data_IF_905752887486
#
_entry.id   IF_905752887486
#
_cell.length_a   1.000
_cell.length_b   1.000
_cell.length_c   1.000
_cell.angle_alpha   90.00
_cell.angle_beta   90.00
_cell.angle_gamma   90.00
#
_symmetry.space_group_name_H-M   'P 1'
#
loop_
_entity.id
_entity.type
_entity.pdbx_description
1 polymer ?
#
# COMPACT_ATOMS: atom_id res chain seq x y z
N UNK A 1 -0.02 -16.38 72.04
CA UNK A 1 -1.41 -14.98 71.86
C UNK A 1 -0.59 -14.32 70.78
N UNK A 2 0.27 -14.52 70.12
CA UNK A 2 -1.37 -13.82 69.04
C UNK A 2 -0.20 -11.99 68.70
N UNK A 3 0.46 -12.36 67.62
CA UNK A 3 -0.23 -11.54 66.13
C UNK A 3 0.63 -10.35 65.88
N UNK A 4 1.41 -9.88 65.19
CA UNK A 4 1.15 -10.21 63.61
C UNK A 4 2.44 -9.91 62.81
N UNK A 5 3.26 -10.21 61.79
CA UNK A 5 3.74 -10.01 60.90
C UNK A 5 4.12 -8.24 60.43
N UNK A 6 5.28 -8.03 59.87
CA UNK A 6 4.98 -6.59 58.56
C UNK A 6 6.72 -6.70 57.73
N UNK A 7 6.74 -7.19 56.95
CA UNK A 7 7.94 -7.13 55.71
C UNK A 7 7.82 -6.05 54.54
N UNK A 8 8.40 -5.61 54.50
CA UNK A 8 8.87 -5.29 53.44
C UNK A 8 9.97 -4.37 53.22
N UNK A 9 11.17 -4.36 52.00
CA UNK A 9 12.07 -3.67 51.98
C UNK A 9 11.81 -3.17 50.68
N UNK A 10 12.44 -1.76 50.90
CA UNK A 10 12.65 -1.12 49.62
C UNK A 10 13.64 -1.74 48.95
N UNK A 11 12.91 -1.47 47.76
CA UNK A 11 14.10 -1.50 45.95
C UNK A 11 13.42 -0.82 44.86
N UNK A 12 14.08 0.31 44.70
CA UNK A 12 14.00 1.12 43.63
C UNK A 12 14.29 0.65 42.50
N UNK A 13 13.37 0.41 41.40
CA UNK A 13 13.03 0.44 39.86
C UNK A 13 12.72 1.70 38.60
N UNK A 14 13.85 2.16 38.48
CA UNK A 14 13.38 3.18 37.24
C UNK A 14 12.97 2.60 36.40
N UNK A 15 11.93 3.21 35.64
CA UNK A 15 11.75 3.33 34.33
C UNK A 15 11.70 1.99 33.47
N UNK A 16 10.53 1.78 32.66
CA UNK A 16 10.53 1.44 31.96
C UNK A 16 8.81 1.70 31.04
N UNK A 17 9.01 3.30 30.28
CA UNK A 17 7.22 3.29 29.39
C UNK A 17 7.35 2.25 28.47
N UNK A 18 7.08 1.08 28.24
CA UNK A 18 7.17 0.28 27.76
C UNK A 18 5.90 1.16 26.38
N UNK A 19 6.89 1.42 25.45
CA UNK A 19 5.72 1.62 23.97
C UNK A 19 5.31 1.42 23.42
N UNK A 20 3.71 1.44 23.25
CA UNK A 20 2.73 0.95 22.66
C UNK A 20 3.02 0.39 21.50
N UNK A 21 3.55 -0.96 21.22
CA UNK A 21 3.85 -1.52 19.68
C UNK A 21 2.17 -1.95 19.34
N UNK A 22 2.10 -0.92 17.94
CA UNK A 22 1.00 -1.22 17.63
C UNK A 22 0.98 -2.93 16.42
N UNK A 23 0.48 -3.94 16.53
CA UNK A 23 0.56 -4.85 15.94
C UNK A 23 -0.02 -5.18 14.34
N UNK A 24 0.82 -4.91 13.37
CA UNK A 24 0.83 -5.26 12.35
C UNK A 24 0.75 -6.75 12.65
N UNK A 25 -0.23 -7.30 11.19
CA UNK A 25 -0.70 -8.62 11.40
C UNK A 25 0.76 -9.62 10.88
N UNK A 26 1.29 -10.34 11.57
CA UNK A 26 2.37 -11.18 11.14
C UNK A 26 2.38 -11.49 9.95
N UNK A 27 1.64 -11.36 9.14
CA UNK A 27 1.37 -12.14 7.33
C UNK A 27 1.97 -10.68 6.99
N UNK A 28 1.23 -9.73 7.10
CA UNK A 28 1.59 -8.16 6.43
C UNK A 28 3.48 -7.97 6.98
N UNK A 29 3.73 -8.08 8.21
CA UNK A 29 5.22 -8.39 8.73
C UNK A 29 6.14 -9.24 7.90
N UNK A 30 5.69 -10.26 7.40
CA UNK A 30 6.15 -11.30 6.79
C UNK A 30 6.80 -10.81 4.79
N UNK A 31 5.25 -10.05 4.65
CA UNK A 31 5.74 -9.51 3.12
C UNK A 31 6.35 -8.63 3.21
N UNK A 32 6.28 -7.40 4.34
CA UNK A 32 7.18 -6.15 3.72
C UNK A 32 8.69 -6.01 4.77
N UNK A 33 9.32 -7.21 5.18
CA UNK A 33 10.06 -7.96 5.23
C UNK A 33 10.92 -8.56 3.90
N UNK A 34 9.66 -9.12 2.87
CA UNK A 34 10.76 -9.04 1.72
C UNK A 34 11.99 -8.02 1.37
N UNK A 35 12.68 -8.29 0.31
CA UNK A 35 13.60 -7.03 -0.22
C UNK A 35 12.69 -6.34 -1.53
N UNK A 36 12.95 -5.55 -1.69
CA UNK A 36 12.41 -4.70 -2.09
C UNK A 36 10.50 -4.15 -1.92
N UNK A 37 10.14 -4.98 -1.37
CA UNK A 37 8.30 -4.59 -1.03
C UNK A 37 8.81 -3.28 -0.21
N UNK A 38 7.63 -2.32 -0.63
CA UNK A 38 7.57 -1.20 -0.16
C UNK A 38 6.64 -0.91 0.57
N UNK A 39 5.41 -1.63 0.41
CA UNK A 39 3.92 -1.73 1.34
C UNK A 39 3.51 -2.76 0.51
N UNK A 40 1.73 -3.05 1.22
CA UNK A 40 0.61 -4.29 0.58
C UNK A 40 -0.24 -2.72 -0.16
N UNK A 41 -0.95 -3.28 -1.20
CA UNK A 41 -1.91 -2.68 -2.12
C UNK A 41 -3.18 -3.69 -1.68
N UNK A 42 -4.42 -3.15 -1.39
CA UNK A 42 -5.45 -3.78 -1.34
C UNK A 42 -6.69 -2.48 -1.86
N UNK A 43 -7.39 -3.48 -2.45
CA UNK A 43 -8.57 -2.98 -2.95
C UNK A 43 -9.92 -4.21 -2.51
N UNK A 44 -10.38 -4.10 -1.94
CA UNK A 44 -11.63 -5.29 -1.13
C UNK A 44 -12.30 -5.77 -1.87
N UNK A 45 -13.27 -4.38 -2.75
CA UNK A 45 -14.44 -4.37 -3.85
C UNK A 45 -13.89 -5.23 -5.16
N UNK A 46 -12.69 -5.83 -5.24
CA UNK A 46 -11.87 -6.10 -6.34
C UNK A 46 -11.57 -7.21 -6.46
N UNK A 47 -11.31 -8.16 -4.99
CA UNK A 47 -10.29 -8.94 -4.03
C UNK A 47 -9.02 -8.88 -4.57
N UNK A 48 -8.18 -7.87 -4.84
CA UNK A 48 -6.97 -7.24 -5.12
C UNK A 48 -6.31 -7.52 -3.55
N UNK A 49 -5.17 -8.39 -3.79
CA UNK A 49 -4.15 -7.68 -2.42
C UNK A 49 -2.62 -8.24 -2.91
N UNK A 50 -1.75 -7.34 -2.75
CA UNK A 50 -0.58 -7.92 -3.23
C UNK A 50 0.54 -7.03 -2.60
N UNK A 51 1.66 -7.43 -2.59
CA UNK A 51 2.86 -6.31 -2.41
C UNK A 51 2.93 -5.51 -3.50
N UNK A 52 3.31 -4.24 -2.97
CA UNK A 52 4.06 -3.11 -4.04
C UNK A 52 5.81 -3.57 -3.65
N UNK A 53 6.14 -3.00 -5.06
CA UNK A 53 7.57 -3.47 -4.87
C UNK A 53 8.09 -2.11 -5.67
N UNK A 54 9.28 -1.41 -5.63
CA UNK A 54 9.99 -0.52 -6.09
C UNK A 54 10.70 -0.76 -7.65
N UNK A 55 10.50 0.06 -8.35
CA UNK A 55 10.68 -0.40 -9.80
C UNK A 55 9.42 -1.07 -10.68
N UNK A 56 9.79 -1.10 -11.94
CA UNK A 56 8.77 -1.78 -13.01
C UNK A 56 9.45 -3.08 -14.25
N UNK A 57 10.86 -3.59 -13.41
CA UNK A 57 11.39 -4.58 -14.17
C UNK A 57 10.56 -5.98 -14.64
N UNK A 58 10.22 -6.64 -15.33
CA UNK A 58 9.87 -7.34 -15.41
C UNK A 58 9.98 -8.43 -14.42
N UNK A 59 11.16 -8.59 -13.29
CA UNK A 59 10.81 -9.63 -12.08
C UNK A 59 10.28 -8.72 -11.11
N UNK A 60 10.30 -8.05 -11.08
CA UNK A 60 9.09 -6.99 -10.16
C UNK A 60 7.64 -6.84 -11.00
N UNK A 61 7.45 -7.17 -11.55
CA UNK A 61 5.91 -7.11 -12.67
C UNK A 61 5.24 -8.71 -11.82
N UNK A 62 6.19 -9.51 -11.89
CA UNK A 62 5.71 -10.95 -12.11
C UNK A 62 5.95 -11.46 -10.74
N UNK A 63 6.38 -10.74 -9.55
CA UNK A 63 6.52 -10.87 -8.31
C UNK A 63 5.08 -9.78 -7.67
N UNK A 64 4.63 -8.61 -7.90
CA UNK A 64 3.49 -7.86 -7.42
C UNK A 64 3.66 -6.62 -8.43
N UNK A 65 2.68 -5.55 -7.70
CA UNK A 65 2.43 -4.48 -8.43
C UNK A 65 3.71 -3.83 -8.36
N UNK A 66 4.27 -3.26 -9.48
CA UNK A 66 5.45 -1.72 -9.50
C UNK A 66 5.10 -0.52 -9.03
N UNK A 67 5.78 -0.03 -8.52
CA UNK A 67 6.04 1.25 -8.12
C UNK A 67 7.07 1.94 -9.19
N UNK A 68 6.37 3.02 -9.70
CA UNK A 68 7.25 3.72 -10.99
C UNK A 68 8.39 4.86 -10.11
N UNK A 69 9.76 4.57 -10.08
CA UNK A 69 10.36 4.93 -9.44
C UNK A 69 11.03 6.47 -9.11
N UNK A 70 10.34 7.30 -10.91
CA UNK A 70 10.60 8.67 -10.48
C UNK A 70 9.07 9.20 -10.08
N UNK A 71 8.30 8.56 -9.35
CA UNK A 71 6.79 9.15 -9.23
C UNK A 71 7.02 9.56 -7.56
N UNK A 72 6.16 9.81 -7.05
CA UNK A 72 5.86 10.41 -5.56
C UNK A 72 5.70 9.03 -4.76
N UNK A 73 6.42 8.57 -3.66
CA UNK A 73 6.48 7.30 -2.31
C UNK A 73 4.99 7.61 -2.36
N UNK A 74 4.28 6.46 -1.70
CA UNK A 74 3.26 5.88 -0.99
C UNK A 74 3.10 7.11 0.60
N UNK A 75 1.64 7.59 0.14
CA UNK A 75 1.03 8.94 1.36
C UNK A 75 2.38 9.81 1.02
N UNK A 76 3.03 10.27 -0.22
CA UNK A 76 4.15 11.55 -0.11
C UNK A 76 3.10 12.38 -0.70
N UNK A 77 3.35 13.78 -0.79
CA UNK A 77 3.16 14.82 -2.09
C UNK A 77 3.32 14.44 -3.23
N UNK A 78 2.17 14.85 -4.23
CA UNK A 78 2.83 14.00 -5.69
C UNK A 78 1.99 12.87 -5.86
N UNK A 79 2.12 12.72 -7.48
CA UNK A 79 1.54 11.33 -7.59
C UNK A 79 2.31 10.05 -7.86
N UNK A 80 1.76 8.99 -6.50
CA UNK A 80 2.15 7.90 -6.73
C UNK A 80 1.56 7.22 -7.69
N UNK A 81 2.40 6.35 -8.57
CA UNK A 81 2.13 5.62 -9.91
C UNK A 81 2.42 4.21 -9.69
N UNK A 82 1.55 3.23 -9.80
CA UNK A 82 1.61 1.60 -9.59
C UNK A 82 0.89 1.39 -10.66
N UNK A 83 1.71 0.34 -11.18
CA UNK A 83 1.23 -0.54 -12.45
C UNK A 83 1.22 -2.12 -11.94
N UNK A 84 0.40 -2.93 -12.87
CA UNK A 84 0.07 -4.17 -12.44
C UNK A 84 -0.16 -5.10 -13.51
N UNK A 85 0.06 -6.08 -14.17
CA UNK A 85 -0.40 -7.19 -15.19
C UNK A 85 -1.95 -7.39 -15.23
N UNK A 86 -2.44 -7.19 -16.45
CA UNK A 86 -3.55 -7.30 -16.76
C UNK A 86 -3.70 -8.55 -17.70
N UNK A 87 -4.04 -10.07 -16.83
CA UNK A 87 -3.61 -11.58 -17.19
C UNK A 87 -2.10 -11.81 -16.87
N UNK A 88 -1.52 -13.23 -16.09
CA UNK A 88 -0.73 -13.30 -15.97
C UNK A 88 -0.60 -15.17 -15.72
N UNK A 89 0.17 -16.01 -15.58
CA UNK A 89 0.71 -17.14 -15.14
C UNK A 89 0.99 -17.21 -13.60
N UNK A 90 1.80 -15.61 -13.28
CA UNK A 90 1.92 -15.61 -12.04
C UNK A 90 0.66 -14.90 -10.95
N UNK A 91 -0.22 -14.71 -11.17
CA UNK A 91 -1.46 -14.16 -10.62
C UNK A 91 -2.14 -13.05 -10.86
N UNK A 92 -3.36 -12.97 -10.18
CA UNK A 92 -4.07 -11.89 -10.93
C UNK A 92 -4.22 -10.02 -11.31
N UNK A 93 -3.28 -9.76 -10.15
CA UNK A 93 -2.35 -8.46 -10.34
C UNK A 93 -3.99 -7.69 -10.46
N UNK A 94 -3.79 -6.24 -11.14
CA UNK A 94 -4.48 -5.73 -11.79
C UNK A 94 -5.64 -5.94 -12.73
N UNK A 95 -6.05 -7.35 -12.92
CA UNK A 95 -6.66 -8.02 -13.88
C UNK A 95 -7.95 -7.63 -13.56
N UNK A 96 -8.43 -7.47 -12.69
CA UNK A 96 -10.11 -7.07 -11.97
C UNK A 96 -10.16 -5.86 -12.23
N UNK A 97 -9.25 -4.43 -11.99
CA UNK A 97 -8.90 -3.21 -12.25
C UNK A 97 -9.64 -2.45 -13.04
N UNK A 98 -10.67 -2.80 -14.02
CA UNK A 98 -11.70 -2.13 -14.82
C UNK A 98 -12.95 -2.40 -14.44
N UNK A 99 -13.07 -3.56 -13.32
CA UNK A 99 -14.22 -3.51 -12.37
C UNK A 99 -14.48 -2.43 -11.54
N UNK A 100 -13.73 -1.44 -11.45
CA UNK A 100 -13.46 -0.48 -10.19
C UNK A 100 -14.44 0.67 -10.39
N UNK A 101 -14.72 0.92 -9.38
CA UNK A 101 -15.82 2.17 -9.43
C UNK A 101 -15.87 3.25 -8.91
N UNK A 102 -16.02 4.47 -9.28
CA UNK A 102 -15.76 5.74 -8.73
C UNK A 102 -16.29 5.95 -7.59
N UNK A 103 -15.79 6.27 -6.55
CA UNK A 103 -16.08 6.19 -5.08
C UNK A 103 -15.25 4.84 -4.07
N UNK A 104 -14.93 4.02 -4.82
CA UNK A 104 -14.28 2.65 -4.05
C UNK A 104 -12.59 3.13 -3.49
N UNK A 105 -12.20 2.50 -2.05
CA UNK A 105 -11.14 2.82 -1.84
C UNK A 105 -10.35 1.98 -1.94
N UNK A 106 -8.77 2.67 -2.42
CA UNK A 106 -8.04 1.86 -2.50
C UNK A 106 -6.68 1.86 -1.11
N UNK A 107 -6.29 1.25 -0.52
CA UNK A 107 -5.95 1.25 0.44
C UNK A 107 -4.21 0.72 0.35
N UNK A 108 -3.10 1.21 0.74
CA UNK A 108 -1.91 1.24 0.89
C UNK A 108 -1.09 0.91 2.08
N UNK A 109 -0.64 -0.39 2.57
CA UNK A 109 0.02 -0.32 4.13
C UNK A 109 1.70 0.10 3.83
N UNK A 110 2.20 1.08 4.57
CA UNK A 110 3.93 1.05 4.32
C UNK A 110 4.56 0.03 4.69
N UNK A 111 5.84 0.11 5.16
CA UNK A 111 6.85 -0.70 5.85
C UNK A 111 7.02 0.03 7.25
N UNK A 112 6.08 1.05 7.50
CA UNK A 112 6.17 1.06 8.85
C UNK A 112 4.63 1.03 9.56
N UNK A 113 3.72 -0.15 8.63
CA UNK A 113 2.59 -0.20 9.17
C UNK A 113 1.44 0.58 9.14
N UNK A 114 1.73 1.88 8.40
CA UNK A 114 0.61 3.03 8.22
C UNK A 114 -0.23 2.76 6.72
N UNK A 115 -1.18 2.85 7.29
CA UNK A 115 -2.33 2.26 6.45
C UNK A 115 -2.87 3.73 5.31
N UNK A 116 -2.52 3.81 4.12
CA UNK A 116 -3.09 5.38 3.50
C UNK A 116 -4.12 4.31 2.54
N UNK A 117 -5.17 5.86 2.51
CA UNK A 117 -6.44 5.32 2.07
C UNK A 117 -6.45 6.30 0.79
N UNK A 118 -6.87 5.76 0.01
CA UNK A 118 -7.37 6.98 -1.03
C UNK A 118 -9.09 6.73 -1.98
N UNK A 119 -9.58 7.53 -2.28
CA UNK A 119 -10.90 7.62 -2.99
C UNK A 119 -10.79 7.86 -5.00
N UNK A 120 -10.89 6.79 -5.48
CA UNK A 120 -10.97 6.54 -6.78
C UNK A 120 -11.74 7.90 -7.15
N UNK A 121 -11.65 8.60 -8.12
CA UNK A 121 -12.34 10.24 -8.61
C UNK A 121 -12.08 9.69 -10.19
N UNK A 122 -11.54 8.84 -10.97
CA UNK A 122 -11.55 9.47 -12.08
C UNK A 122 -11.14 7.56 -12.76
N UNK A 123 -11.27 7.29 -13.86
CA UNK A 123 -10.88 6.09 -14.51
C UNK A 123 -11.16 7.03 -16.13
N UNK A 124 -10.07 5.93 -17.00
CA UNK A 124 -9.77 6.68 -18.28
C UNK A 124 -8.87 5.32 -19.15
N UNK A 125 -8.92 5.42 -20.13
CA UNK A 125 -8.26 4.37 -21.54
C UNK A 125 -7.45 5.51 -21.92
N UNK A 126 -5.99 5.16 -21.87
CA UNK A 126 -4.94 5.93 -22.53
C UNK A 126 -3.84 5.34 -23.23
N UNK A 127 -3.46 6.05 -24.20
CA UNK A 127 -2.87 5.75 -24.68
C UNK A 127 -1.12 5.13 -24.20
N UNK A 128 -0.48 3.93 -24.21
CA UNK A 128 0.63 3.15 -23.59
C UNK A 128 2.08 4.13 -23.20
N UNK A 129 2.01 5.40 -24.46
CA UNK A 129 3.21 6.10 -24.32
C UNK A 129 2.58 7.97 -23.59
N UNK A 130 1.57 7.34 -23.21
CA UNK A 130 0.89 8.89 -22.21
C UNK A 130 1.70 8.86 -21.04
N UNK A 131 2.58 10.15 -20.69
CA UNK A 131 3.16 10.23 -19.95
C UNK A 131 2.22 10.98 -18.98
N UNK A 132 1.38 11.94 -19.09
CA UNK A 132 0.22 12.45 -18.07
C UNK A 132 0.47 11.78 -17.00
N UNK A 133 0.13 10.64 -17.16
CA UNK A 133 -0.53 9.08 -16.09
C UNK A 133 0.50 9.98 -14.71
N UNK A 134 2.11 9.91 -14.99
CA UNK A 134 3.06 10.35 -14.38
C UNK A 134 3.09 11.79 -13.59
N UNK A 135 2.37 12.74 -14.36
CA UNK A 135 2.52 14.47 -14.07
C UNK A 135 2.53 14.10 -12.38
N UNK A 136 3.55 15.05 -11.46
CA UNK A 136 3.37 15.38 -10.33
C UNK A 136 2.83 16.83 -10.00
N UNK A 137 1.64 16.96 -8.69
CA UNK A 137 1.41 18.22 -8.55
C UNK A 137 1.62 17.94 -6.79
N UNK A 138 1.11 19.18 -6.18
CA UNK A 138 1.32 19.50 -4.90
C UNK A 138 0.54 18.08 -3.76
N UNK A 139 -0.77 17.59 -4.55
CA UNK A 139 -1.70 16.92 -3.79
C UNK A 139 -1.07 15.90 -3.66
N UNK A 140 -1.28 14.98 -2.87
CA UNK A 140 -1.56 13.55 -2.62
C UNK A 140 -2.00 12.23 -3.52
N UNK A 141 -1.99 11.92 -4.18
CA UNK A 141 -2.42 11.70 -5.31
C UNK A 141 -2.33 10.00 -5.68
N UNK A 142 -2.43 9.09 -6.20
CA UNK A 142 -2.79 7.84 -6.55
C UNK A 142 -3.00 7.44 -8.04
N UNK A 143 -2.28 7.28 -8.52
CA UNK A 143 -2.71 6.60 -10.21
C UNK A 143 -1.99 5.05 -9.91
N UNK A 144 -3.08 4.22 -10.23
CA UNK A 144 -2.58 3.32 -10.72
C UNK A 144 -3.34 2.65 -12.09
N UNK A 145 -2.46 1.71 -12.70
CA UNK A 145 -2.91 1.63 -13.89
C UNK A 145 -2.59 -0.25 -14.77
N UNK A 146 -2.81 -0.98 -15.81
CA UNK A 146 -2.96 -1.82 -16.45
C UNK A 146 -3.17 -1.63 -17.66
N UNK A 147 -2.57 -3.14 -18.06
CA UNK A 147 -2.78 -3.18 -19.21
C UNK A 147 -4.10 -2.91 -19.72
N UNK A 148 -4.81 -2.84 -21.46
CA UNK A 148 -6.06 -2.79 -21.44
C UNK A 148 -6.17 -3.24 -23.08
N UNK A 149 -7.39 -3.24 -23.96
CA UNK A 149 -7.56 -3.55 -24.90
C UNK A 149 -6.10 -4.67 -25.83
N UNK A 150 -5.82 -5.87 -25.09
CA UNK A 150 -4.77 -6.69 -25.81
C UNK A 150 -3.57 -6.52 -25.52
N UNK A 151 -3.60 -5.64 -24.59
CA UNK A 151 -2.19 -4.77 -24.40
C UNK A 151 -1.76 -3.33 -24.99
N UNK A 152 -3.17 -3.07 -26.31
CA UNK A 152 -2.77 -2.04 -26.93
C UNK A 152 -2.56 -0.43 -26.28
N UNK A 153 -3.51 -0.67 -25.23
CA UNK A 153 -3.82 0.21 -24.47
C UNK A 153 -3.52 0.68 -22.54
N UNK A 154 -4.24 1.53 -22.03
CA UNK A 154 -3.59 1.16 -20.76
C UNK A 154 -5.02 1.49 -19.98
N UNK A 155 -5.66 0.68 -18.88
CA UNK A 155 -6.47 1.30 -18.09
C UNK A 155 -6.32 1.82 -16.76
N UNK A 156 -6.65 3.10 -17.10
CA UNK A 156 -5.90 4.38 -15.29
C UNK A 156 -7.11 4.56 -14.59
N UNK A 157 -6.59 4.47 -13.28
CA UNK A 157 -7.59 4.98 -12.14
C UNK A 157 -6.86 5.78 -11.73
N UNK A 158 -7.20 6.86 -11.09
CA UNK A 158 -6.52 8.13 -10.41
C UNK A 158 -7.51 8.34 -9.08
N UNK A 159 -7.33 8.29 -8.21
CA UNK A 159 -7.06 8.44 -6.67
C UNK A 159 -6.70 9.55 -6.14
N UNK A 160 -7.73 10.00 -5.18
CA UNK A 160 -6.90 11.48 -3.86
C UNK A 160 -6.78 10.61 -3.05
N UNK A 161 -6.16 11.41 -2.14
CA UNK A 161 -6.04 11.00 -0.69
C UNK A 161 -6.79 11.23 0.10
N UNK A 162 -7.32 10.22 1.39
CA UNK A 162 -8.60 11.09 1.94
C UNK A 162 -7.13 11.29 3.90
N UNK A 163 -6.60 9.82 3.93
CA UNK A 163 -6.19 9.50 5.29
C UNK A 163 -5.21 8.65 5.61
N UNK A 164 -4.79 8.79 6.70
CA UNK A 164 -3.88 7.46 7.21
C UNK A 164 -4.23 7.32 8.71
N UNK A 165 -4.50 5.72 8.54
CA UNK A 165 -4.95 5.00 10.28
C UNK A 165 -3.84 3.89 10.07
N UNK A 166 -3.38 3.87 11.59
CA UNK A 166 -2.66 3.05 12.21
C UNK A 166 -3.70 1.66 12.23
N UNK A 167 -3.18 0.22 11.92
CA UNK A 167 -4.14 -1.03 12.25
C UNK A 167 -4.53 -1.03 13.27
N UNK A 168 -5.54 -0.87 13.98
CA UNK A 168 -5.96 -1.71 15.68
C UNK A 168 -5.83 -3.35 15.72
#
# INVERSE_FOLDING_TARGET
SEFEQTLEDDYDEETDVEEEQTSISKEDEAILKEGGVIGIIEIPGLDIRYPVMEGTTSKVLNAGIGHIEETAGIGESGNCVLCGHNGSRYGTFFTPLSQISIGDEVMITDKNGLKHIYEVIETEVVNPYDNSIKTQGTEKELTLFTCSQKGTMRFVVRCIYKEAVMDE
#
